data_IF_303741508398
#
_entry.id   IF_303741508398
#
_cell.length_a   1.000
_cell.length_b   1.000
_cell.length_c   1.000
_cell.angle_alpha   90.00
_cell.angle_beta   90.00
_cell.angle_gamma   90.00
#
_symmetry.space_group_name_H-M   'P 1'
#
loop_
_entity.id
_entity.type
_entity.pdbx_description
1 polymer ?
#
# COMPACT_ATOMS: atom_id res chain seq x y z
N UNK A 1 -10.00 -5.19 5.13
CA UNK A 1 -8.01 -5.88 5.17
C UNK A 1 -7.48 -4.35 5.78
N UNK A 2 -7.02 -4.26 6.87
CA UNK A 2 -6.33 -3.16 7.00
C UNK A 2 -5.08 -2.76 5.99
N UNK A 3 -4.39 -1.61 6.78
CA UNK A 3 -3.47 -1.23 6.00
C UNK A 3 -2.20 -2.01 6.56
N UNK A 4 -2.15 -2.29 7.56
CA UNK A 4 -1.19 -3.31 7.85
C UNK A 4 -1.33 -4.71 7.41
N UNK A 5 -2.28 -5.17 7.24
CA UNK A 5 -2.50 -6.75 6.73
C UNK A 5 -2.29 -6.28 5.11
N UNK A 6 -2.70 -5.69 4.85
CA UNK A 6 -2.11 -5.08 3.18
C UNK A 6 -0.51 -4.98 3.17
N UNK A 7 -0.18 -4.19 3.90
CA UNK A 7 1.15 -4.53 3.71
C UNK A 7 2.11 -5.59 4.19
N UNK A 8 1.76 -6.58 5.20
CA UNK A 8 2.30 -7.68 5.98
C UNK A 8 2.23 -8.86 4.46
N UNK A 9 1.13 -9.03 3.79
CA UNK A 9 0.75 -9.39 3.20
C UNK A 9 1.74 -9.20 1.60
N UNK A 10 1.59 -7.78 1.45
CA UNK A 10 2.52 -7.58 0.46
C UNK A 10 4.04 -7.93 -0.01
N UNK A 11 4.51 -7.87 1.61
CA UNK A 11 5.75 -7.93 2.19
C UNK A 11 6.40 -9.50 2.00
N UNK A 12 4.77 -10.22 1.94
CA UNK A 12 5.22 -12.07 1.78
C UNK A 12 5.15 -11.86 0.32
N UNK A 13 4.61 -11.39 -0.35
CA UNK A 13 4.67 -11.52 -1.88
C UNK A 13 5.45 -11.60 -2.63
N UNK A 14 6.52 -10.23 -2.21
CA UNK A 14 7.62 -9.36 -2.20
C UNK A 14 8.94 -10.62 -2.43
N UNK A 15 8.55 -11.15 -0.88
CA UNK A 15 9.74 -11.77 -0.51
C UNK A 15 9.63 -13.39 -1.49
N UNK A 16 8.67 -13.92 -1.51
CA UNK A 16 8.36 -15.32 -1.98
C UNK A 16 8.66 -15.38 -4.18
N UNK A 17 8.72 -13.87 -4.89
CA UNK A 17 9.13 -13.49 -5.97
C UNK A 17 10.58 -13.72 -6.09
N UNK A 18 11.16 -12.78 -4.94
CA UNK A 18 12.36 -12.49 -4.81
C UNK A 18 13.62 -13.85 -4.63
N UNK A 19 12.85 -14.68 -3.43
CA UNK A 19 13.37 -16.26 -3.70
C UNK A 19 13.50 -17.21 -4.83
N UNK A 20 12.45 -17.29 -6.03
CA UNK A 20 12.41 -17.49 -7.31
C UNK A 20 12.01 -18.83 -7.20
N UNK A 21 12.10 -19.77 -7.91
CA UNK A 21 12.21 -21.06 -8.04
C UNK A 21 10.61 -21.68 -8.20
N UNK A 22 9.83 -20.47 -9.16
CA UNK A 22 8.57 -20.61 -9.18
C UNK A 22 8.41 -19.99 -10.90
N UNK A 23 7.70 -20.98 -11.16
CA UNK A 23 7.02 -21.35 -12.73
C UNK A 23 6.57 -20.04 -12.72
N UNK A 24 6.76 -19.34 -14.65
CA UNK A 24 6.09 -18.07 -15.14
C UNK A 24 4.65 -17.55 -14.59
N UNK A 25 3.65 -18.67 -14.59
CA UNK A 25 2.52 -18.08 -14.53
C UNK A 25 2.15 -17.89 -12.99
N UNK A 26 2.73 -18.72 -11.96
CA UNK A 26 3.03 -18.17 -10.47
C UNK A 26 3.29 -17.20 -10.22
N UNK A 27 4.74 -16.96 -11.38
CA UNK A 27 4.76 -15.60 -10.89
C UNK A 27 4.28 -14.70 -11.21
N UNK A 28 3.40 -15.01 -12.00
CA UNK A 28 2.15 -13.62 -12.94
C UNK A 28 1.44 -13.17 -11.95
N UNK A 29 1.06 -14.62 -11.58
CA UNK A 29 -0.38 -14.68 -10.47
C UNK A 29 0.10 -13.96 -8.85
N UNK A 30 1.71 -13.90 -8.32
CA UNK A 30 2.16 -13.15 -7.51
C UNK A 30 2.14 -11.85 -7.85
N UNK A 31 3.01 -11.34 -9.34
CA UNK A 31 3.45 -9.93 -9.58
C UNK A 31 1.56 -9.46 -9.27
N UNK A 32 0.32 -10.01 -9.94
CA UNK A 32 -0.47 -9.24 -10.24
C UNK A 32 -1.21 -9.00 -8.35
N UNK A 33 -1.36 -9.75 -7.60
CA UNK A 33 -1.68 -9.68 -6.56
C UNK A 33 -0.55 -8.61 -5.46
N UNK A 34 0.61 -8.48 -5.60
CA UNK A 34 1.53 -7.17 -5.46
C UNK A 34 1.17 -5.84 -6.03
N UNK A 35 1.00 -6.38 -7.15
CA UNK A 35 0.23 -5.41 -7.55
C UNK A 35 -0.92 -4.28 -6.76
N UNK A 36 -1.74 -5.56 -6.73
CA UNK A 36 -3.46 -4.95 -6.25
C UNK A 36 -3.18 -4.65 -4.46
N UNK A 37 -2.15 -5.34 -4.08
CA UNK A 37 -2.20 -4.78 -2.29
C UNK A 37 -1.25 -3.52 -2.20
N UNK A 38 -0.21 -3.29 -3.52
CA UNK A 38 0.79 -1.95 -3.52
C UNK A 38 -0.55 -0.76 -3.60
N UNK A 39 -1.50 -1.03 -4.33
CA UNK A 39 -2.50 0.01 -5.01
C UNK A 39 -3.28 0.35 -3.92
N UNK A 40 -3.89 -0.73 -2.91
CA UNK A 40 -4.08 -0.90 -1.64
C UNK A 40 -4.06 0.21 -0.61
N UNK A 41 -2.21 0.08 -0.57
CA UNK A 41 -1.44 0.81 0.33
C UNK A 41 -1.58 1.92 0.29
N UNK A 42 -0.76 2.47 -1.19
CA UNK A 42 -1.32 3.42 -2.00
C UNK A 42 -2.66 4.93 -0.96
N UNK A 43 -3.79 3.96 -1.50
CA UNK A 43 -4.90 4.43 -0.89
C UNK A 43 -5.21 4.86 0.03
N UNK A 44 -4.54 4.07 0.87
CA UNK A 44 -4.83 4.49 3.09
C UNK A 44 -3.47 5.55 3.03
N UNK A 45 -2.21 5.66 2.23
CA UNK A 45 -1.45 6.70 2.95
C UNK A 45 -1.76 7.82 1.90
N UNK A 46 -2.54 7.88 0.66
CA UNK A 46 -2.65 9.37 0.18
C UNK A 46 -4.39 9.52 0.94
N UNK A 47 -5.22 8.25 1.65
CA UNK A 47 -6.42 9.30 2.36
C UNK A 47 -5.48 9.58 3.66
N UNK A 48 -4.65 8.91 4.20
CA UNK A 48 -3.90 9.64 5.38
C UNK A 48 -3.36 11.19 4.99
N UNK A 49 -2.37 11.24 3.77
CA UNK A 49 -1.75 12.42 3.81
C UNK A 49 -3.01 13.75 3.81
N UNK A 50 -3.88 13.66 2.65
CA UNK A 50 -5.49 14.20 2.93
C UNK A 50 -5.49 14.82 3.65
N UNK A 51 -5.88 13.81 5.04
CA UNK A 51 -6.82 13.99 6.08
C UNK A 51 -5.60 15.31 6.78
N UNK A 52 -4.06 14.48 7.30
CA UNK A 52 -2.97 15.81 7.90
C UNK A 52 -3.41 17.27 7.37
N UNK A 53 -3.31 16.95 5.66
CA UNK A 53 -3.38 18.76 5.07
C UNK A 53 -4.66 19.22 5.26
N UNK A 54 -5.54 18.58 5.35
CA UNK A 54 -6.76 19.22 5.79
C UNK A 54 -6.91 19.26 6.98
N UNK A 55 -6.22 19.02 8.25
CA UNK A 55 -5.83 19.44 9.44
C UNK A 55 -4.89 20.73 9.63
N UNK A 56 -3.99 20.85 8.95
CA UNK A 56 -3.22 21.82 8.82
C UNK A 56 -3.76 23.44 8.21
N UNK A 57 -4.34 22.91 7.22
CA UNK A 57 -5.12 23.82 6.74
C UNK A 57 -6.30 25.01 7.30
N UNK A 58 -6.95 23.82 8.18
CA UNK A 58 -8.00 24.58 9.35
C UNK A 58 -7.43 24.92 10.47
N UNK A 59 -6.07 24.40 10.88
CA UNK A 59 -5.09 25.26 12.15
C UNK A 59 -4.96 26.57 11.92
N UNK A 60 -4.26 26.66 10.90
CA UNK A 60 -3.66 27.87 9.82
C UNK A 60 -4.96 29.06 9.74
N UNK A 61 -6.02 28.74 8.82
CA UNK A 61 -7.32 29.57 8.91
C UNK A 61 -8.05 30.12 10.57
N UNK A 62 -7.90 29.08 11.78
CA UNK A 62 -8.11 29.51 12.91
C UNK A 62 -7.61 30.30 13.78
N UNK A 63 -6.32 30.83 13.29
CA UNK A 63 -4.88 31.88 13.24
C UNK A 63 -5.15 32.97 12.85
N UNK A 64 -5.88 33.44 11.79
CA UNK A 64 -6.42 34.68 11.30
C UNK A 64 -7.43 35.11 11.79
#
# INVERSE_FOLDING_TARGET
MSYEAARDELASVVATLEAGGLGLDESLTLWERGEALARTCATFLDGARQRVDTALTQAAQSQS
#
